data_IF_159175914960
#
_entry.id   IF_159175914960
#
_cell.length_a   1.000
_cell.length_b   1.000
_cell.length_c   1.000
_cell.angle_alpha   90.00
_cell.angle_beta   90.00
_cell.angle_gamma   90.00
#
_symmetry.space_group_name_H-M   'P 1'
#
loop_
_entity.id
_entity.type
_entity.pdbx_description
1 polymer ?
#
# COMPACT_ATOMS: atom_id res chain seq x y z
N UNK A 1 4.57 24.96 39.77
CA UNK A 1 4.00 25.35 38.78
C UNK A 1 5.26 24.29 38.17
N UNK A 2 6.22 23.99 38.57
CA UNK A 2 7.30 23.31 37.36
C UNK A 2 7.52 21.69 37.88
N UNK A 3 6.54 21.14 38.58
CA UNK A 3 6.14 19.61 38.57
C UNK A 3 5.03 19.26 37.46
N UNK A 4 4.31 19.79 37.05
CA UNK A 4 3.26 19.76 35.71
C UNK A 4 3.94 19.67 34.88
N UNK A 5 4.86 20.52 34.58
CA UNK A 5 5.89 20.87 32.89
C UNK A 5 6.29 19.38 33.04
N UNK A 6 7.31 18.95 34.36
CA UNK A 6 7.81 17.50 33.60
C UNK A 6 7.00 16.22 33.39
N UNK A 7 5.98 15.86 33.75
CA UNK A 7 4.59 15.31 33.72
C UNK A 7 4.46 15.08 31.88
N UNK A 8 4.10 16.29 31.46
CA UNK A 8 3.81 16.54 30.13
C UNK A 8 5.22 16.06 29.50
N UNK A 9 6.33 16.17 29.90
CA UNK A 9 7.61 15.94 29.17
C UNK A 9 7.59 14.32 28.92
N UNK A 10 7.28 13.98 30.21
CA UNK A 10 7.07 12.02 29.99
C UNK A 10 6.26 11.44 29.07
N UNK A 11 4.88 11.92 28.29
CA UNK A 11 4.38 11.54 27.16
C UNK A 11 4.84 11.98 26.41
N UNK A 12 5.80 12.81 25.60
CA UNK A 12 6.16 13.01 24.53
C UNK A 12 6.58 11.43 23.81
N UNK A 13 7.39 10.56 24.03
CA UNK A 13 8.01 9.40 23.46
C UNK A 13 6.53 8.53 22.83
N UNK A 14 5.63 8.34 23.62
CA UNK A 14 4.51 7.78 22.85
C UNK A 14 3.75 8.42 22.08
N UNK A 15 3.86 9.80 21.66
CA UNK A 15 3.39 10.05 20.32
C UNK A 15 4.06 9.92 18.74
N UNK A 16 5.87 9.50 19.40
CA UNK A 16 6.72 9.09 17.91
C UNK A 16 6.27 7.57 17.43
N UNK A 17 5.44 6.94 17.99
CA UNK A 17 5.25 5.16 17.50
C UNK A 17 4.38 5.09 16.38
N UNK A 18 3.35 6.41 15.99
CA UNK A 18 2.41 6.25 15.18
C UNK A 18 2.61 6.49 13.98
N UNK A 19 3.98 6.37 12.99
CA UNK A 19 3.78 5.87 11.84
C UNK A 19 4.83 5.50 11.23
N UNK A 20 3.90 3.73 10.88
CA UNK A 20 4.33 2.86 10.19
C UNK A 20 4.31 3.28 8.64
N UNK A 21 5.44 1.98 8.12
CA UNK A 21 5.82 2.60 6.54
C UNK A 21 4.97 1.06 6.31
N UNK A 22 4.77 1.09 4.38
CA UNK A 22 4.56 -0.18 3.93
C UNK A 22 5.53 -0.15 2.96
N UNK A 23 5.83 -0.94 2.56
CA UNK A 23 6.25 -1.46 0.98
C UNK A 23 5.75 -2.65 0.32
N UNK A 24 4.81 -2.45 -0.99
CA UNK A 24 4.46 -3.40 -1.53
C UNK A 24 5.45 -3.61 -2.48
N UNK A 25 6.05 -5.02 -2.90
CA UNK A 25 6.82 -5.43 -4.23
C UNK A 25 6.41 -6.80 -4.78
N UNK A 26 6.02 -6.60 -6.20
CA UNK A 26 5.28 -7.21 -6.96
C UNK A 26 6.49 -7.88 -7.44
N UNK A 27 6.26 -9.21 -8.40
CA UNK A 27 7.13 -9.74 -9.60
C UNK A 27 6.05 -10.94 -10.10
N UNK A 28 6.12 -10.26 -11.67
CA UNK A 28 4.98 -11.24 -12.04
C UNK A 28 5.85 -11.46 -13.77
N UNK A 29 5.89 -12.94 -14.16
CA UNK A 29 6.27 -13.36 -15.37
C UNK A 29 6.18 -12.59 -16.63
N UNK A 30 4.78 -11.97 -16.48
CA UNK A 30 4.07 -11.45 -17.71
C UNK A 30 3.72 -10.00 -17.57
N UNK A 31 4.26 -9.13 -16.58
CA UNK A 31 4.83 -7.88 -15.95
C UNK A 31 5.42 -7.24 -16.82
N UNK A 32 5.24 -6.37 -17.76
CA UNK A 32 5.85 -5.41 -19.06
C UNK A 32 6.29 -3.86 -18.56
N UNK A 33 7.60 -3.47 -18.60
CA UNK A 33 7.94 -2.69 -19.08
C UNK A 33 6.97 -1.44 -19.08
N UNK A 34 6.49 -0.44 -18.30
CA UNK A 34 5.65 0.40 -18.36
C UNK A 34 4.53 0.04 -18.18
N UNK A 35 4.05 -0.98 -18.08
CA UNK A 35 2.57 -1.61 -17.04
C UNK A 35 2.39 -0.62 -16.42
N UNK A 36 1.30 -0.18 -15.86
CA UNK A 36 1.25 0.80 -14.82
C UNK A 36 0.15 -0.38 -13.50
N UNK A 37 1.08 -0.27 -12.11
CA UNK A 37 -0.11 -0.86 -11.26
C UNK A 37 -0.84 -0.15 -10.47
N UNK A 38 -1.69 0.00 -10.17
CA UNK A 38 -2.61 0.81 -9.58
C UNK A 38 -2.67 0.33 -7.98
N UNK A 39 -3.15 0.87 -7.16
CA UNK A 39 -3.48 0.53 -5.27
C UNK A 39 -4.65 1.43 -5.26
N UNK A 40 -5.05 0.80 -4.55
CA UNK A 40 -6.36 1.18 -4.26
C UNK A 40 -6.93 0.74 -2.36
N UNK A 41 -7.07 1.39 -0.99
CA UNK A 41 -6.85 0.98 -0.03
C UNK A 41 -8.07 2.02 0.92
N UNK A 42 -8.50 2.05 1.77
CA UNK A 42 -9.12 2.71 2.53
C UNK A 42 -8.45 3.02 4.08
N UNK A 43 -8.13 4.33 4.26
CA UNK A 43 -7.70 4.90 5.32
C UNK A 43 -8.75 5.88 6.03
N UNK A 44 -9.12 5.44 7.50
CA UNK A 44 -10.43 5.85 7.81
C UNK A 44 -10.74 6.02 6.96
N UNK A 45 -11.81 7.50 6.44
CA UNK A 45 -13.11 7.20 5.82
C UNK A 45 -12.59 7.27 4.77
N UNK A 46 -11.45 7.14 4.17
CA UNK A 46 -11.13 8.05 3.02
C UNK A 46 -10.66 6.81 1.80
N UNK A 47 -10.81 7.06 0.69
CA UNK A 47 -9.60 5.65 -0.24
C UNK A 47 -9.02 6.51 -0.34
N UNK A 48 -7.53 5.99 -0.82
CA UNK A 48 -6.72 6.10 -0.76
C UNK A 48 -6.22 5.67 -2.68
N UNK A 49 -5.73 6.51 -3.27
CA UNK A 49 -5.02 5.79 -4.63
C UNK A 49 -4.02 6.13 -5.02
N UNK A 50 -3.35 5.46 -5.47
CA UNK A 50 -1.85 5.18 -5.46
C UNK A 50 -1.45 4.46 -6.70
N UNK A 51 -0.24 4.98 -7.64
CA UNK A 51 0.35 3.76 -8.62
C UNK A 51 1.32 3.60 -8.97
N UNK A 52 2.53 3.08 -9.54
CA UNK A 52 3.42 2.76 -9.96
C UNK A 52 3.44 2.18 -11.14
N UNK A 53 4.98 2.05 -11.71
CA UNK A 53 5.60 1.41 -13.43
C UNK A 53 6.08 0.46 -13.22
N UNK A 54 5.89 -0.54 -13.70
CA UNK A 54 6.80 -2.03 -14.03
C UNK A 54 7.96 -1.53 -14.25
N UNK A 55 9.11 -2.32 -14.00
CA UNK A 55 10.37 -1.95 -14.74
C UNK A 55 11.21 -3.26 -14.22
N UNK A 56 11.50 -4.48 -15.21
CA UNK A 56 12.23 -5.55 -15.16
C UNK A 56 11.07 -6.61 -14.29
N UNK A 57 9.88 -6.43 -14.80
CA UNK A 57 9.01 -7.39 -14.41
C UNK A 57 8.52 -7.04 -13.12
N UNK A 58 9.06 -6.34 -12.32
CA UNK A 58 8.98 -5.62 -11.29
C UNK A 58 7.88 -4.48 -10.95
N UNK A 59 7.59 -4.23 -9.77
CA UNK A 59 6.93 -3.43 -9.35
C UNK A 59 7.11 -2.55 -7.49
N UNK A 60 6.88 -1.82 -7.46
CA UNK A 60 7.45 -1.37 -6.07
C UNK A 60 5.82 0.35 -5.81
N UNK A 61 5.68 0.11 -4.61
CA UNK A 61 4.58 1.07 -4.21
C UNK A 61 5.07 1.39 -2.32
N UNK A 62 5.28 2.66 -2.05
CA UNK A 62 5.21 2.58 -0.86
C UNK A 62 4.25 3.39 0.01
N UNK A 63 4.01 3.47 1.10
CA UNK A 63 3.59 4.22 1.47
C UNK A 63 3.35 4.40 3.42
N UNK A 64 2.87 5.48 3.84
CA UNK A 64 2.46 5.55 5.36
C UNK A 64 1.30 4.73 5.67
N UNK A 65 0.98 4.24 6.73
CA UNK A 65 0.09 3.31 6.87
C UNK A 65 0.03 2.81 8.62
N UNK A 66 -0.66 3.01 9.21
CA UNK A 66 -0.16 2.45 10.63
C UNK A 66 -1.66 1.65 11.54
N UNK A 67 -2.08 0.85 10.38
CA UNK A 67 -3.57 0.28 10.79
C UNK A 67 -3.46 -1.08 10.06
N UNK A 68 -4.80 -1.72 9.72
CA UNK A 68 -4.23 -2.56 8.48
C UNK A 68 -6.20 -2.06 7.98
N UNK A 69 -5.58 -2.57 6.59
CA UNK A 69 -6.89 -2.03 6.01
C UNK A 69 -7.06 -3.02 4.70
N UNK A 70 -8.35 -3.66 4.13
CA UNK A 70 -8.40 -4.13 2.56
C UNK A 70 -8.33 -3.14 1.90
N UNK A 71 -7.38 -3.69 0.79
CA UNK A 71 -7.23 -2.53 -0.19
C UNK A 71 -7.53 -4.16 -1.59
N UNK A 72 -7.01 -3.29 -2.61
CA UNK A 72 -6.47 -4.43 -4.09
C UNK A 72 -5.62 -3.58 -4.75
N UNK A 73 -4.86 -3.88 -5.15
CA UNK A 73 -4.19 -3.52 -6.96
C UNK A 73 -4.85 -4.14 -8.09
N UNK A 74 -4.61 -3.20 -8.86
CA UNK A 74 -5.32 -3.80 -10.35
C UNK A 74 -3.82 -2.95 -11.54
N UNK A 75 -4.05 -3.93 -12.46
CA UNK A 75 -2.80 -3.34 -13.57
C UNK A 75 -3.67 -2.99 -14.86
N UNK A 76 -2.72 -1.66 -15.30
CA UNK A 76 -3.61 -1.24 -16.73
C UNK A 76 -4.81 -0.70 -16.31
N UNK A 77 -5.50 -0.65 -15.55
CA UNK A 77 -7.12 0.07 -15.48
C UNK A 77 -7.59 0.51 -14.08
N UNK A 78 -7.03 2.29 -14.27
CA UNK A 78 -7.14 2.83 -13.06
C UNK A 78 -8.47 2.74 -12.35
N UNK A 79 -8.83 2.60 -11.02
CA UNK A 79 -9.62 2.28 -10.52
C UNK A 79 -10.78 3.75 -10.40
N UNK A 80 -10.02 4.96 -10.43
CA UNK A 80 -11.11 5.97 -11.10
C UNK A 80 -11.58 6.45 -12.08
N UNK A 81 -11.44 5.57 -13.20
CA UNK A 81 -11.63 5.93 -14.40
C UNK A 81 -12.18 4.37 -15.42
N UNK A 82 -12.17 3.51 -14.94
CA UNK A 82 -12.22 2.02 -15.71
C UNK A 82 -13.66 1.78 -15.07
N UNK A 83 -14.28 1.47 -16.10
CA UNK A 83 -16.06 0.87 -16.36
C UNK A 83 -15.63 -0.61 -15.60
N UNK A 84 -14.62 -1.27 -15.43
CA UNK A 84 -14.09 -2.79 -15.07
C UNK A 84 -12.84 -2.92 -15.14
N UNK A 85 -12.76 -3.75 -13.76
CA UNK A 85 -11.38 -3.92 -13.39
C UNK A 85 -10.92 -5.59 -13.87
N UNK A 86 -10.18 -6.07 -14.66
CA UNK A 86 -10.25 -7.13 -15.04
C UNK A 86 -8.75 -8.30 -14.76
N UNK A 87 -7.82 -7.17 -14.32
CA UNK A 87 -6.30 -8.00 -13.88
C UNK A 87 -6.39 -7.03 -12.51
N UNK A 88 -7.18 -8.12 -11.34
CA UNK A 88 -6.96 -7.22 -9.66
C UNK A 88 -6.79 -8.04 -8.87
N UNK A 89 -6.10 -8.08 -7.73
CA UNK A 89 -5.66 -8.79 -6.62
C UNK A 89 -6.04 -8.10 -5.39
N UNK A 90 -6.98 -8.58 -4.50
CA UNK A 90 -7.14 -8.73 -3.19
C UNK A 90 -6.32 -8.55 -1.93
N UNK A 91 -5.57 -7.55 -1.41
CA UNK A 91 -4.61 -7.34 -0.66
C UNK A 91 -4.95 -6.62 0.60
N UNK A 92 -4.23 -7.14 1.72
CA UNK A 92 -4.29 -6.60 3.42
C UNK A 92 -2.86 -5.60 3.09
N UNK A 93 -3.09 -3.91 3.62
CA UNK A 93 -1.81 -3.20 3.82
C UNK A 93 -2.06 -3.30 5.32
N UNK A 94 -0.67 -3.19 5.47
CA UNK A 94 -0.36 -3.01 7.31
C UNK A 94 1.15 -2.58 6.79
N UNK A 95 1.62 -2.38 7.94
CA UNK A 95 2.91 -1.24 8.48
C UNK A 95 3.94 -2.91 8.19
N UNK A 96 4.94 -2.84 7.25
CA UNK A 96 5.65 -3.43 7.06
C UNK A 96 6.61 -3.86 4.96
N UNK A 97 6.92 -5.09 5.08
CA UNK A 97 7.47 -5.49 3.33
C UNK A 97 6.20 -6.60 3.40
N UNK A 98 5.37 -5.94 1.91
CA UNK A 98 4.47 -6.99 1.64
C UNK A 98 4.65 -7.58 0.09
N UNK A 99 4.71 -8.95 -0.31
CA UNK A 99 5.47 -9.66 -1.28
C UNK A 99 4.64 -10.26 -2.19
N UNK A 100 4.34 -9.57 -2.88
CA UNK A 100 3.37 -10.63 -4.01
C UNK A 100 4.02 -10.99 -5.39
N UNK A 101 4.41 -12.47 -5.29
CA UNK A 101 4.73 -12.70 -6.38
C UNK A 101 3.68 -13.93 -7.30
N UNK A 102 3.57 -13.52 -8.65
CA UNK A 102 2.05 -14.28 -8.92
C UNK A 102 3.38 -14.87 -10.47
N UNK A 103 3.23 -16.01 -10.23
CA UNK A 103 3.81 -16.33 -12.32
C UNK A 103 2.98 -16.40 -13.13
N UNK A 104 1.75 -15.94 -13.09
CA UNK A 104 0.73 -16.18 -14.59
C UNK A 104 0.41 -14.82 -14.61
N UNK A 105 -0.23 -14.76 -13.67
CA UNK A 105 -0.97 -12.91 -13.54
C UNK A 105 -1.30 -12.67 -12.02
N UNK A 106 -1.61 -11.26 -11.60
CA UNK A 106 -2.14 -10.97 -10.42
C UNK A 106 -3.08 -11.64 -9.81
N UNK A 107 -3.54 -12.33 -10.24
CA UNK A 107 -4.66 -13.44 -9.99
C UNK A 107 -4.14 -14.80 -9.47
N UNK A 108 -4.16 -15.42 -8.81
CA UNK A 108 -4.16 -16.79 -8.39
C UNK A 108 -5.62 -17.01 -8.16
N UNK A 109 -5.88 -18.63 -8.98
CA UNK A 109 -7.41 -19.35 -9.47
C UNK A 109 -8.38 -19.96 -7.64
#
# INVERSE_FOLDING_TARGET
>A
MGKLLLLFLFHLPLLAKAQGNFSITGYGKHLKNGDKIFLSYKQGDKFIYDSTIVVSNRYELKGKFTSVARGYISRNANPLYAEMLHDTFNIYIESGKISLNSPDHLTIL
#
